data_IF_963976304223
#
_entry.id   IF_963976304223
#
_cell.length_a   1.000
_cell.length_b   1.000
_cell.length_c   1.000
_cell.angle_alpha   90.00
_cell.angle_beta   90.00
_cell.angle_gamma   90.00
#
_symmetry.space_group_name_H-M   'P 1'
#
loop_
_entity.id
_entity.type
_entity.pdbx_description
1 polymer ?
#
# COMPACT_ATOMS: atom_id res chain seq x y z
N UNK A 1 -29.20 -2.06 12.18
CA UNK A 1 -29.75 -0.67 12.86
C UNK A 1 -28.55 0.61 11.53
N UNK A 2 -29.53 1.00 10.38
CA UNK A 2 -28.46 1.69 9.91
C UNK A 2 -28.02 3.30 10.39
N UNK A 3 -27.29 3.42 10.83
CA UNK A 3 -26.51 4.58 11.01
C UNK A 3 -26.65 5.73 9.97
N UNK A 4 -27.83 6.41 10.06
CA UNK A 4 -28.04 7.34 8.82
C UNK A 4 -26.30 8.20 8.94
N UNK A 5 -25.78 8.04 8.52
CA UNK A 5 -24.32 8.53 8.11
C UNK A 5 -24.67 10.13 7.75
N UNK A 6 -24.65 11.12 8.57
CA UNK A 6 -24.43 12.92 8.89
C UNK A 6 -22.98 13.46 7.76
N UNK A 7 -23.00 12.79 6.60
CA UNK A 7 -21.12 12.91 6.43
C UNK A 7 -20.19 12.63 6.99
N UNK A 8 -20.41 12.04 7.96
CA UNK A 8 -19.36 12.04 8.86
C UNK A 8 -18.93 10.12 8.21
N UNK A 9 -17.67 9.94 8.14
CA UNK A 9 -16.98 8.66 8.06
C UNK A 9 -16.43 7.93 9.09
N UNK A 10 -16.49 6.55 9.46
CA UNK A 10 -14.97 6.48 10.42
C UNK A 10 -14.23 6.08 9.93
N UNK A 11 -12.81 6.26 10.50
CA UNK A 11 -11.24 6.32 9.85
C UNK A 11 -10.37 5.67 11.30
N UNK A 12 -9.39 4.82 11.01
CA UNK A 12 -8.56 4.05 11.94
C UNK A 12 -7.56 4.57 11.50
N UNK A 13 -6.58 4.63 12.55
CA UNK A 13 -4.90 4.30 12.54
C UNK A 13 -4.37 3.37 13.30
N UNK A 14 -4.07 2.15 12.23
CA UNK A 14 -3.73 0.92 13.08
C UNK A 14 -2.07 0.71 13.15
N UNK A 15 -1.48 0.62 14.40
CA UNK A 15 -0.21 -0.13 14.34
C UNK A 15 -0.37 -1.36 14.56
N UNK A 16 0.27 -2.53 13.75
CA UNK A 16 0.70 -3.95 13.77
C UNK A 16 2.03 -3.97 14.72
N UNK A 17 2.08 -5.35 14.82
CA UNK A 17 3.57 -5.88 15.48
C UNK A 17 4.04 -6.31 14.77
N UNK A 18 4.99 -5.36 14.06
CA UNK A 18 5.86 -5.93 12.99
C UNK A 18 7.53 -6.94 13.62
N UNK A 19 7.12 -8.06 12.49
CA UNK A 19 8.49 -8.62 12.11
C UNK A 19 9.12 -7.88 11.29
N UNK A 20 10.53 -8.01 11.31
CA UNK A 20 11.53 -7.41 10.13
C UNK A 20 11.64 -8.48 9.41
N UNK A 21 11.21 -8.28 7.83
CA UNK A 21 11.10 -9.45 6.60
C UNK A 21 10.41 -10.39 6.78
N UNK A 22 9.67 -10.40 7.74
CA UNK A 22 8.58 -11.44 7.95
C UNK A 22 7.66 -11.27 7.56
N UNK A 23 7.14 -10.98 5.98
CA UNK A 23 6.22 -10.38 5.66
C UNK A 23 4.31 -11.01 5.55
N UNK A 24 4.71 -12.68 5.99
CA UNK A 24 3.60 -13.54 6.00
C UNK A 24 3.29 -12.94 7.28
N UNK A 25 3.85 -13.34 8.40
CA UNK A 25 3.89 -12.45 9.40
C UNK A 25 2.84 -11.17 9.52
N UNK A 26 3.23 -10.20 8.80
CA UNK A 26 2.77 -9.19 8.45
C UNK A 26 1.53 -8.67 8.36
N UNK A 27 1.45 -9.76 6.66
CA UNK A 27 0.42 -9.34 6.18
C UNK A 27 -1.05 -10.18 7.03
N UNK A 28 -0.69 -11.26 8.16
CA UNK A 28 -1.62 -11.57 8.58
C UNK A 28 -1.71 -10.55 10.01
N UNK A 29 -1.16 -9.97 10.59
CA UNK A 29 -1.33 -8.99 11.61
C UNK A 29 -2.06 -8.15 11.15
N UNK A 30 -1.86 -7.41 10.06
CA UNK A 30 -2.30 -6.11 9.30
C UNK A 30 -4.27 -6.87 8.51
N UNK A 31 -4.13 -8.05 7.77
CA UNK A 31 -5.38 -8.44 8.12
C UNK A 31 -6.69 -8.43 9.10
N UNK A 32 -5.64 -9.37 10.52
CA UNK A 32 -6.34 -9.38 11.77
C UNK A 32 -7.04 -7.90 12.32
N UNK A 33 -5.66 -6.94 12.47
CA UNK A 33 -6.44 -5.51 12.35
C UNK A 33 -7.51 -4.73 11.87
N UNK A 34 -7.20 -4.89 10.99
CA UNK A 34 -8.33 -4.77 9.54
C UNK A 34 -9.36 -5.45 9.93
N UNK A 35 -9.68 -6.31 10.59
CA UNK A 35 -10.72 -7.34 10.85
C UNK A 35 -11.68 -6.41 12.23
N UNK A 36 -10.79 -6.22 12.35
CA UNK A 36 -11.50 -5.35 13.98
C UNK A 36 -11.49 -3.98 13.71
N UNK A 37 -11.29 -3.57 12.88
CA UNK A 37 -11.39 -2.30 12.27
C UNK A 37 -12.67 -2.44 11.20
N UNK A 38 -12.95 -3.54 10.57
CA UNK A 38 -14.46 -3.69 10.45
C UNK A 38 -15.59 -3.77 10.83
N UNK A 39 -15.19 -4.86 11.39
CA UNK A 39 -15.95 -5.01 12.72
C UNK A 39 -16.79 -4.05 13.55
N UNK A 40 -15.74 -2.88 13.61
CA UNK A 40 -16.54 -1.23 14.28
C UNK A 40 -16.72 -0.50 13.22
N UNK A 41 -17.18 -1.22 12.27
CA UNK A 41 -17.34 -0.25 11.02
C UNK A 41 -16.42 0.79 10.51
N UNK A 42 -15.41 0.69 10.90
CA UNK A 42 -14.77 1.68 10.29
C UNK A 42 -14.64 1.04 8.16
N UNK A 43 -14.82 2.85 7.56
CA UNK A 43 -14.31 2.91 6.61
C UNK A 43 -13.46 2.83 5.81
N UNK A 44 -12.48 3.27 6.68
CA UNK A 44 -10.86 3.90 5.94
C UNK A 44 -9.43 2.96 7.21
N UNK A 45 -9.20 1.66 6.95
CA UNK A 45 -7.96 2.07 7.77
C UNK A 45 -6.84 2.11 7.50
N UNK A 46 -5.98 3.15 8.19
CA UNK A 46 -4.63 3.02 7.28
C UNK A 46 -3.29 2.57 8.79
N UNK A 47 -2.13 2.03 8.06
CA UNK A 47 -1.34 1.00 8.43
C UNK A 47 0.03 2.14 8.14
N UNK A 48 1.09 2.11 9.41
CA UNK A 48 2.62 2.50 9.30
C UNK A 48 3.40 2.46 7.40
N UNK A 49 3.70 3.40 7.43
CA UNK A 49 5.22 2.97 6.36
C UNK A 49 5.64 1.71 6.51
N UNK A 50 5.99 0.94 5.56
CA UNK A 50 6.76 -0.21 5.38
C UNK A 50 6.44 -0.88 6.11
N UNK A 51 4.78 -1.35 6.67
CA UNK A 51 4.02 -2.09 7.58
C UNK A 51 4.20 -3.45 7.60
N UNK A 52 4.35 -3.84 5.95
CA UNK A 52 4.29 -5.05 5.59
C UNK A 52 5.42 -5.73 5.35
N UNK A 53 7.09 -5.08 5.50
CA UNK A 53 8.37 -5.24 5.71
C UNK A 53 8.96 -5.38 6.86
N UNK A 54 8.43 -4.29 7.74
CA UNK A 54 9.30 -3.42 8.57
C UNK A 54 10.08 -2.55 8.18
N UNK A 55 9.90 -0.90 8.70
CA UNK A 55 11.01 0.07 8.58
C UNK A 55 12.79 -0.62 8.28
N UNK A 56 13.07 -1.39 9.06
CA UNK A 56 14.52 -1.70 9.51
C UNK A 56 14.69 -2.76 9.00
N UNK A 57 14.30 -3.11 7.50
CA UNK A 57 15.05 -4.52 6.54
C UNK A 57 16.54 -4.09 6.73
N UNK A 58 17.11 -2.80 5.82
CA UNK A 58 18.26 -2.32 5.43
C UNK A 58 18.15 -2.67 4.25
N UNK A 59 19.55 -3.11 3.98
CA UNK A 59 19.88 -3.86 2.76
C UNK A 59 19.10 -5.47 1.94
N UNK A 60 18.52 -5.66 3.14
CA UNK A 60 17.65 -6.69 2.27
C UNK A 60 16.31 -6.14 1.57
N UNK A 61 16.38 -4.93 1.46
CA UNK A 61 15.50 -3.89 0.50
C UNK A 61 15.93 -4.08 -1.11
N UNK A 62 17.45 -4.77 -1.22
CA UNK A 62 18.14 -4.90 -2.46
C UNK A 62 17.87 -6.48 -2.83
N UNK A 63 17.07 -7.07 -2.44
CA UNK A 63 16.86 -8.18 -2.37
C UNK A 63 15.72 -9.04 -2.86
N UNK A 64 15.76 -9.28 -3.65
CA UNK A 64 14.51 -10.26 -4.62
C UNK A 64 13.83 -10.51 -3.84
N UNK A 65 14.23 -11.70 -3.03
CA UNK A 65 13.40 -12.23 -1.73
C UNK A 65 12.37 -11.62 -1.04
N UNK A 66 12.75 -10.51 -0.38
CA UNK A 66 11.73 -9.86 0.14
C UNK A 66 10.74 -9.04 -0.53
N UNK A 67 11.60 -8.47 -1.68
CA UNK A 67 10.30 -7.84 -2.52
C UNK A 67 9.50 -8.37 -2.83
N UNK A 68 9.68 -10.01 -3.33
CA UNK A 68 8.65 -10.87 -3.74
C UNK A 68 7.59 -11.44 -2.88
N UNK A 69 8.25 -11.53 -1.60
CA UNK A 69 7.31 -11.69 -0.12
C UNK A 69 6.52 -10.54 0.00
N UNK A 70 6.97 -9.26 -0.53
CA UNK A 70 6.14 -8.56 -0.47
C UNK A 70 4.52 -8.22 -1.20
N UNK A 71 4.90 -8.52 -2.77
CA UNK A 71 4.11 -8.89 -3.13
C UNK A 71 3.07 -9.96 -2.65
N UNK A 72 3.41 -11.04 -2.49
CA UNK A 72 2.65 -12.22 -2.03
C UNK A 72 1.91 -11.41 -0.84
N UNK A 73 2.47 -10.77 0.56
CA UNK A 73 1.38 -9.86 1.46
C UNK A 73 0.65 -9.40 1.00
N UNK A 74 0.65 -8.50 -0.38
CA UNK A 74 -0.27 -7.36 -0.58
C UNK A 74 -1.39 -8.57 -1.51
N UNK A 75 -1.26 -9.53 -1.94
CA UNK A 75 -2.18 -10.47 -2.56
C UNK A 75 -2.96 -11.29 -1.54
N UNK A 76 -2.12 -11.70 -0.30
CA UNK A 76 -3.01 -11.95 0.61
C UNK A 76 -4.19 -10.84 1.37
N UNK A 77 -3.53 -9.94 1.44
CA UNK A 77 -4.55 -8.47 1.63
C UNK A 77 -5.18 -8.19 0.72
N UNK A 78 -5.04 -8.15 -0.27
CA UNK A 78 -5.78 -8.03 -1.61
C UNK A 78 -7.54 -9.37 -1.33
N UNK A 79 -7.19 -10.77 -0.84
CA UNK A 79 -7.82 -11.63 -1.13
C UNK A 79 -8.76 -11.75 0.28
N UNK A 80 -8.40 -11.15 1.46
CA UNK A 80 -8.73 -10.39 2.60
C UNK A 80 -10.04 -9.70 2.53
N UNK A 81 -9.63 -8.58 1.57
CA UNK A 81 -10.60 -7.19 1.30
C UNK A 81 -11.62 -7.27 0.74
N UNK A 82 -11.32 -8.75 0.09
CA UNK A 82 -12.83 -9.05 -0.86
C UNK A 82 -14.11 -9.09 -0.13
N UNK A 83 -15.24 -8.51 -0.54
CA UNK A 83 -16.38 -8.48 0.05
C UNK A 83 -16.96 -6.94 1.22
N UNK A 84 -15.47 -6.65 1.26
CA UNK A 84 -15.69 -5.67 2.61
C UNK A 84 -15.74 -4.37 1.71
N UNK A 85 -17.00 -3.37 2.07
CA UNK A 85 -16.63 -2.11 1.43
C UNK A 85 -15.60 -1.22 2.14
N UNK A 86 -14.66 -1.35 2.97
CA UNK A 86 -13.62 -0.88 3.77
C UNK A 86 -12.41 -0.60 2.94
N UNK A 87 -11.97 0.58 2.95
CA UNK A 87 -10.17 0.96 2.48
C UNK A 87 -9.39 0.87 3.27
N UNK A 88 -8.19 -0.31 2.72
CA UNK A 88 -7.25 0.04 3.58
C UNK A 88 -5.94 0.41 2.52
N UNK A 89 -4.76 1.07 3.99
CA UNK A 89 -4.18 1.09 3.08
C UNK A 89 -2.54 0.73 3.82
N UNK A 90 -1.84 0.40 3.22
CA UNK A 90 -0.91 -0.19 3.47
C UNK A 90 0.25 0.07 3.43
N UNK A 91 1.93 0.19 3.84
CA UNK A 91 2.69 0.80 3.49
C UNK A 91 3.82 -0.41 3.30
N UNK A 92 4.46 -0.23 1.79
CA UNK A 92 4.83 -1.89 1.32
C UNK A 92 5.53 -1.19 -0.08
N UNK A 93 6.99 -2.29 0.15
CA UNK A 93 8.27 -1.61 -1.07
C UNK A 93 7.67 -2.29 -2.20
N UNK A 94 7.81 -1.27 -3.42
CA UNK A 94 7.33 -1.48 -4.76
C UNK A 94 8.27 -1.50 -5.85
N UNK A 95 8.72 -2.20 -6.46
CA UNK A 95 9.50 -2.63 -7.80
C UNK A 95 8.44 -2.18 -9.22
N UNK A 96 9.42 -0.71 -9.56
CA UNK A 96 8.68 -0.64 -10.72
C UNK A 96 10.04 0.06 -11.77
N UNK A 97 10.04 -0.58 -12.82
CA UNK A 97 11.39 -0.82 -13.71
C UNK A 97 12.47 -1.46 -13.04
N UNK A 98 13.60 -0.44 -12.93
CA UNK A 98 14.66 -0.60 -11.96
C UNK A 98 14.99 -0.74 -10.85
N UNK A 99 14.00 0.37 -10.38
CA UNK A 99 13.90 0.95 -9.02
C UNK A 99 13.14 0.52 -7.81
N UNK A 100 13.37 0.96 -6.47
CA UNK A 100 12.17 0.10 -5.79
C UNK A 100 12.09 1.30 -5.02
N UNK A 101 10.47 1.70 -4.49
CA UNK A 101 9.93 3.17 -3.85
C UNK A 101 8.88 2.12 -2.95
N UNK A 102 9.10 3.34 -1.67
CA UNK A 102 8.21 3.19 -0.45
C UNK A 102 7.20 3.64 -1.48
N UNK A 103 5.94 2.78 -0.86
CA UNK A 103 4.50 3.16 -1.52
C UNK A 103 3.49 2.74 -0.48
N UNK A 104 2.51 3.91 -0.01
CA UNK A 104 1.30 3.51 0.26
C UNK A 104 0.21 2.73 -1.08
N UNK A 105 -0.26 1.44 -0.64
CA UNK A 105 -0.97 0.77 -1.05
C UNK A 105 -2.05 0.89 -1.01
N UNK A 106 -3.54 1.18 -1.77
CA UNK A 106 -4.48 1.45 -0.88
C UNK A 106 -5.45 0.40 -1.72
N UNK A 107 -6.35 -0.42 -0.98
CA UNK A 107 -6.55 -1.83 -1.51
C UNK A 107 -8.47 -1.37 -0.81
N UNK A 108 -9.56 -2.16 -1.53
CA UNK A 108 -10.69 -2.27 -1.79
C UNK A 108 -11.10 -2.94 -2.42
N UNK A 109 -12.15 -4.07 -1.64
CA UNK A 109 -12.68 -5.08 -2.49
C UNK A 109 -11.95 -6.20 -3.19
N UNK A 110 -11.07 -6.57 -2.87
CA UNK A 110 -10.20 -7.59 -3.84
C UNK A 110 -9.38 -6.85 -4.95
N UNK A 111 -9.28 -5.25 -4.76
CA UNK A 111 -8.65 -4.72 -5.68
C UNK A 111 -7.82 -3.88 -5.08
N UNK A 112 -6.38 -3.13 -5.92
CA UNK A 112 -5.84 -2.07 -5.63
C UNK A 112 -6.66 -0.47 -6.25
N UNK A 113 -6.70 0.39 -5.76
CA UNK A 113 -7.25 1.79 -6.05
C UNK A 113 -5.89 2.18 -6.39
N UNK A 114 -5.05 2.15 -6.06
CA UNK A 114 -3.88 2.89 -6.16
C UNK A 114 -2.72 2.81 -5.49
N UNK A 115 -1.55 2.94 -5.87
CA UNK A 115 -0.38 3.27 -5.78
C UNK A 115 0.47 4.85 -5.36
N UNK A 116 0.67 5.02 -4.08
CA UNK A 116 1.00 6.34 -4.16
C UNK A 116 2.79 6.20 -4.05
N UNK A 117 3.72 6.73 -4.10
CA UNK A 117 4.84 6.68 -3.94
C UNK A 117 5.33 7.75 -3.30
N UNK A 118 6.27 7.66 -2.09
CA UNK A 118 7.06 8.66 -1.40
C UNK A 118 7.45 9.64 -1.70
N UNK A 119 7.46 11.00 -2.14
CA UNK A 119 8.30 11.56 -2.89
C UNK A 119 9.18 12.33 -2.13
N UNK A 120 9.52 12.40 -1.06
CA UNK A 120 10.59 13.31 0.13
C UNK A 120 11.32 11.82 0.50
N UNK A 121 12.35 11.20 0.01
CA UNK A 121 13.12 10.32 0.61
C UNK A 121 13.85 10.73 1.41
N UNK A 122 14.02 10.37 2.66
CA UNK A 122 14.97 10.77 3.67
C UNK A 122 16.84 10.33 2.93
N UNK A 123 17.82 11.09 2.89
CA UNK A 123 19.13 10.86 2.96
C UNK A 123 19.68 9.03 3.50
N UNK A 124 19.46 8.98 4.63
CA UNK A 124 19.58 7.39 4.79
C UNK A 124 18.54 5.87 3.89
N UNK A 125 17.57 6.80 3.14
CA UNK A 125 16.79 5.91 2.77
C UNK A 125 16.87 5.77 1.18
N UNK A 126 17.59 7.15 0.72
CA UNK A 126 18.15 7.07 -0.66
C UNK A 126 18.52 6.00 -0.76
N UNK A 127 19.36 5.38 -0.32
CA UNK A 127 20.35 4.14 -0.80
C UNK A 127 19.74 3.11 -1.61
N UNK A 128 18.35 2.73 -0.88
CA UNK A 128 17.50 1.67 -1.46
C UNK A 128 16.29 2.40 -2.03
N UNK A 129 15.86 3.42 -2.04
CA UNK A 129 14.21 3.92 -2.62
C UNK A 129 14.62 4.86 -3.38
N UNK A 130 13.57 5.28 -4.30
CA UNK A 130 14.06 6.12 -5.34
C UNK A 130 12.45 7.06 -5.20
N UNK A 131 12.76 8.27 -5.06
CA UNK A 131 11.54 9.57 -4.98
C UNK A 131 10.22 9.43 -5.91
N UNK A 132 9.40 9.20 -5.45
CA UNK A 132 8.06 9.19 -6.24
C UNK A 132 7.95 10.33 -6.98
N UNK A 133 9.11 11.24 -7.14
CA UNK A 133 8.97 12.49 -8.43
C UNK A 133 9.09 11.65 -9.60
N UNK A 134 10.14 10.80 -9.67
CA UNK A 134 10.65 9.73 -11.30
C UNK A 134 9.33 9.54 -11.65
N UNK A 135 8.32 9.62 -10.86
CA UNK A 135 7.20 8.85 -11.44
C UNK A 135 6.24 10.20 -12.56
N UNK A 136 6.64 11.51 -12.26
CA UNK A 136 5.85 12.14 -12.95
C UNK A 136 6.31 12.73 -14.07
N UNK A 137 7.67 12.50 -13.94
CA UNK A 137 8.24 12.44 -15.39
C UNK A 137 7.71 12.25 -16.80
N UNK A 138 7.66 13.06 -17.60
CA UNK A 138 6.56 13.00 -18.86
C UNK A 138 7.47 11.74 -19.80
N UNK A 139 8.02 11.30 -19.53
CA UNK A 139 8.01 9.52 -20.33
C UNK A 139 8.10 8.55 -20.06
N UNK A 140 6.83 8.69 -18.69
CA UNK A 140 6.05 7.54 -18.48
C UNK A 140 4.61 7.61 -19.41
N UNK A 141 5.06 7.69 -20.58
CA UNK A 141 3.80 7.25 -21.45
C UNK A 141 4.00 6.03 -21.80
N UNK A 142 3.65 5.24 -21.26
CA UNK A 142 3.58 3.72 -21.64
C UNK A 142 3.85 2.44 -21.05
N UNK A 143 2.55 2.53 -19.55
CA UNK A 143 1.85 1.42 -19.04
C UNK A 143 2.91 0.18 -19.05
N UNK A 144 3.02 0.05 -17.32
CA UNK A 144 3.58 -0.76 -16.79
C UNK A 144 2.61 -1.59 -15.55
N UNK A 145 2.70 -2.49 -15.81
CA UNK A 145 1.60 -3.03 -14.29
C UNK A 145 2.37 -3.21 -13.41
N UNK A 146 2.28 -2.84 -12.22
CA UNK A 146 2.61 -2.59 -10.86
C UNK A 146 2.42 -4.07 -10.23
N UNK A 147 1.08 -4.58 -10.23
CA UNK A 147 1.59 -6.25 -9.91
C UNK A 147 0.32 -6.74 -10.65
N UNK A 148 1.07 -7.81 -11.75
CA UNK A 148 0.06 -9.03 -12.17
C UNK A 148 -0.36 -9.86 -11.21
N UNK A 149 -2.14 -9.38 -10.96
CA UNK A 149 -2.68 -11.07 -10.78
C UNK A 149 -2.55 -11.60 -12.05
N UNK A 150 -2.53 -12.43 -11.92
CA UNK A 150 -2.35 -13.93 -13.28
C UNK A 150 -3.73 -13.87 -14.12
N UNK A 151 -4.25 -12.89 -13.89
CA UNK A 151 -5.61 -12.86 -14.83
C UNK A 151 -6.07 -11.64 -14.96
N UNK A 152 -6.08 -10.47 -14.06
CA UNK A 152 -6.46 -9.04 -14.46
C UNK A 152 -5.51 -8.01 -14.10
N UNK A 153 -5.23 -7.46 -15.36
CA UNK A 153 -4.07 -6.28 -15.64
C UNK A 153 -4.41 -5.73 -14.49
N UNK A 154 -3.67 -4.84 -13.86
CA UNK A 154 -3.91 -3.48 -13.36
C UNK A 154 -3.88 -2.60 -14.25
N UNK A 155 -4.74 -1.99 -15.12
CA UNK A 155 -4.99 -1.05 -16.28
C UNK A 155 -3.97 0.24 -15.47
N UNK A 156 -3.11 0.49 -16.57
CA UNK A 156 -2.36 1.69 -16.65
C UNK A 156 -3.54 3.03 -16.45
N UNK A 157 -3.32 3.66 -15.54
CA UNK A 157 -3.73 4.92 -15.21
C UNK A 157 -4.10 5.43 -14.01
N UNK A 158 -4.00 4.90 -12.72
CA UNK A 158 -4.55 5.15 -11.63
C UNK A 158 -2.71 5.99 -10.63
N UNK A 159 -2.02 6.38 -10.93
CA UNK A 159 -0.96 7.52 -10.19
C UNK A 159 -2.27 8.63 -10.39
N UNK A 160 -3.71 8.55 -9.94
CA UNK A 160 -4.89 9.51 -9.65
C UNK A 160 -3.93 10.70 -9.03
N UNK A 161 -3.68 11.77 -9.52
CA UNK A 161 -4.03 12.95 -8.51
C UNK A 161 -4.64 12.94 -7.58
N UNK A 162 -4.14 12.78 -6.13
CA UNK A 162 -4.94 13.20 -5.18
C UNK A 162 -4.30 15.00 -4.67
N UNK A 163 -5.80 15.77 -5.12
CA UNK A 163 -5.83 16.60 -5.34
C UNK A 163 -6.06 16.84 -3.73
N UNK A 164 -4.92 17.62 -3.12
CA UNK A 164 -5.38 18.40 -1.64
C UNK A 164 -6.18 18.90 -1.61
N UNK A 165 -7.66 19.10 -0.67
CA UNK A 165 -7.91 19.69 -0.40
C UNK A 165 -7.79 20.85 0.09
N UNK A 166 -7.27 22.06 -0.34
CA UNK A 166 -6.39 22.98 0.81
C UNK A 166 -5.33 23.82 0.18
N UNK A 167 -5.35 24.14 -1.59
CA UNK A 167 -4.77 24.85 -2.09
C UNK A 167 -5.13 26.46 -3.24
N UNK A 168 -5.74 26.74 -2.57
CA UNK A 168 -6.53 27.98 -3.29
C UNK A 168 -4.67 28.92 -4.27
#
# INVERSE_FOLDING_TARGET
MIMKNYGFIRTAAAVPAVRIADTEYNAAEICRLAGEAFDKEVSLVVFPELSLTGYSCGDLFAMNPLVKSAEDGIRRILEYSRGKAMTIVVGAPIPYRSKLYDCAVVIRNGNVKGIVPKTYIPSSDSRWFASGSDFLSPDVGNGGTLLSNGKDHVREGYCGEIRYAGQR
#
